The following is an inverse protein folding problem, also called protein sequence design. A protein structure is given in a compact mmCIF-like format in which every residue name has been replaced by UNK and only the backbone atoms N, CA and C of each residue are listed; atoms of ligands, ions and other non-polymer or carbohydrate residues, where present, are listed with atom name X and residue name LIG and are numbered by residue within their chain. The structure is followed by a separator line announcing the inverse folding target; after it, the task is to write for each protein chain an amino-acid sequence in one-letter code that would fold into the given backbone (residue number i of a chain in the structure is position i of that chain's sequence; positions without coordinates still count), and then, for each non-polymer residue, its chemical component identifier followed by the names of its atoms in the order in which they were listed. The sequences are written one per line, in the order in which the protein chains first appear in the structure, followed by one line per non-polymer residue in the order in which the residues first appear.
data_IF_729540864901
#
_entry.id   IF_729540864901
#
_cell.length_a   1.000
_cell.length_b   1.000
_cell.length_c   1.000
_cell.angle_alpha   90.00
_cell.angle_beta   90.00
_cell.angle_gamma   90.00
#
_symmetry.space_group_name_H-M   'P 1'
#
loop_
_entity.id
_entity.type
_entity.pdbx_description
1 polymer ?
#
# COMPACT_ATOMS: atom_id res chain seq x y z
N UNK A 1 -8.53 2.25 6.85
CA UNK A 1 -6.91 1.10 6.51
C UNK A 1 -6.26 0.25 7.69
N UNK A 2 -7.02 -0.61 8.16
CA UNK A 2 -6.66 -1.59 9.53
C UNK A 2 -5.39 -2.85 8.97
N UNK A 3 -5.00 -3.62 10.20
CA UNK A 3 -4.05 -4.28 9.33
C UNK A 3 -4.50 -5.85 8.81
N UNK A 4 -5.89 -6.02 8.63
CA UNK A 4 -6.27 -6.99 7.68
C UNK A 4 -6.28 -6.59 5.99
N UNK A 5 -6.47 -5.43 6.22
CA UNK A 5 -6.78 -4.72 5.16
C UNK A 5 -4.94 -4.31 4.13
N UNK A 6 -4.29 -3.82 5.41
CA UNK A 6 -2.88 -3.88 4.24
C UNK A 6 -2.83 -5.10 3.95
N UNK A 7 -2.72 -6.44 4.71
CA UNK A 7 -2.38 -7.57 4.20
C UNK A 7 -3.10 -7.85 3.13
N UNK A 8 -4.60 -7.58 3.21
CA UNK A 8 -5.26 -7.84 1.65
C UNK A 8 -4.94 -6.99 0.20
N UNK A 9 -4.13 -6.29 1.20
CA UNK A 9 -3.81 -4.97 -0.47
C UNK A 9 -5.16 -3.92 -0.95
N UNK A 10 -6.14 -4.15 -0.35
CA UNK A 10 -7.57 -3.71 -0.55
C UNK A 10 -8.58 -3.24 0.70
N UNK A 11 -8.71 -2.38 0.77
CA UNK A 11 -9.90 -1.75 1.73
C UNK A 11 -10.94 -2.23 1.69
N UNK A 12 -12.23 -2.48 2.76
CA UNK A 12 -13.47 -2.94 3.15
C UNK A 12 -14.55 -1.66 2.68
N UNK A 13 -15.14 -1.45 1.88
CA UNK A 13 -16.17 -0.97 1.07
C UNK A 13 -17.07 -0.57 2.46
N UNK A 14 -17.00 -1.25 2.99
CA UNK A 14 -18.64 -1.54 4.21
C UNK A 14 -18.04 -0.81 5.79
N UNK A 15 -16.72 -0.47 5.08
CA UNK A 15 -16.23 0.82 6.54
C UNK A 15 -15.64 1.97 6.21
N UNK A 16 -16.86 2.84 6.22
CA UNK A 16 -16.37 4.20 5.72
C UNK A 16 -15.75 5.08 7.02
N UNK A 17 -14.96 5.89 6.26
CA UNK A 17 -14.21 6.80 7.32
C UNK A 17 -14.97 7.97 7.32
N UNK A 18 -14.84 9.49 8.22
CA UNK A 18 -15.28 10.58 8.15
C UNK A 18 -13.96 11.47 7.42
N UNK A 19 -14.18 12.09 6.48
CA UNK A 19 -13.12 12.75 5.79
C UNK A 19 -12.50 14.55 6.40
N UNK A 20 -13.45 14.23 7.32
CA UNK A 20 -12.67 15.40 8.16
C UNK A 20 -11.33 14.61 9.63
N UNK A 21 -10.48 14.35 8.57
CA UNK A 21 -9.39 14.25 9.35
C UNK A 21 -7.92 15.19 9.02
N UNK A 22 -7.11 14.96 9.73
CA UNK A 22 -5.79 15.70 9.06
C UNK A 22 -5.30 14.71 7.94
N UNK A 23 -5.10 15.75 6.67
CA UNK A 23 -4.28 14.86 5.85
C UNK A 23 -3.30 14.03 5.64
N UNK A 24 -2.61 14.32 6.80
CA UNK A 24 -1.47 13.09 7.86
C UNK A 24 -1.87 11.66 7.95
N UNK A 25 -3.32 11.49 8.39
CA UNK A 25 -3.82 10.13 8.40
C UNK A 25 -4.53 9.67 7.12
N UNK A 26 -4.53 10.15 6.15
CA UNK A 26 -5.21 9.74 4.68
C UNK A 26 -4.00 9.37 4.04
N UNK A 27 -4.27 8.02 3.99
CA UNK A 27 -3.29 7.14 2.92
C UNK A 27 -3.97 7.37 1.74
N UNK A 28 -2.74 7.00 0.50
CA UNK A 28 -3.08 7.51 -0.33
C UNK A 28 -2.51 6.14 -1.40
N UNK A 29 -2.58 5.70 -2.95
CA UNK A 29 -1.76 4.57 -3.41
C UNK A 29 -0.51 5.31 -3.89
N UNK A 30 0.43 4.49 -3.22
CA UNK A 30 2.11 5.04 -3.55
C UNK A 30 2.99 5.24 -1.96
N UNK A 31 1.94 5.37 -0.58
CA UNK A 31 2.01 5.51 0.77
C UNK A 31 3.08 4.12 1.16
N UNK A 32 3.62 4.21 1.88
CA UNK A 32 4.25 3.22 2.44
C UNK A 32 3.80 2.99 3.48
N UNK A 33 3.17 1.81 4.04
CA UNK A 33 2.77 1.73 5.05
C UNK A 33 3.18 0.68 6.03
N UNK A 34 3.87 1.12 7.72
CA UNK A 34 3.85 0.25 8.28
C UNK A 34 2.80 -0.20 9.21
N UNK A 35 2.59 -1.42 9.52
CA UNK A 35 1.99 -1.92 11.08
C UNK A 35 3.45 -2.28 11.90
N UNK A 36 3.33 -1.66 13.20
CA UNK A 36 3.71 -1.58 14.28
C UNK A 36 3.15 -2.95 15.85
N UNK A 37 2.13 -3.37 15.72
CA UNK A 37 1.62 -4.36 16.01
C UNK A 37 1.10 -5.54 15.62
N UNK A 38 0.36 -6.16 16.33
CA UNK A 38 0.11 -7.79 15.57
C UNK A 38 0.67 -8.51 14.94
N UNK A 39 0.65 -8.25 13.74
CA UNK A 39 1.41 -8.71 12.59
C UNK A 39 1.94 -7.61 11.76
N UNK A 40 2.75 -7.58 12.46
CA UNK A 40 4.25 -6.99 11.70
C UNK A 40 4.36 -6.92 10.01
N UNK A 41 3.78 -5.94 9.35
CA UNK A 41 3.56 -5.93 8.08
C UNK A 41 3.94 -4.15 7.48
N UNK A 42 4.60 -4.18 6.00
CA UNK A 42 4.96 -3.02 5.24
C UNK A 42 4.74 -3.21 3.92
N UNK A 43 4.13 -2.36 3.58
CA UNK A 43 3.65 -2.08 2.03
C UNK A 43 3.77 -0.96 1.41
N UNK A 44 3.88 -0.99 0.16
CA UNK A 44 3.20 0.11 -0.59
C UNK A 44 1.71 0.32 -1.05
N UNK A 45 1.06 0.98 -0.70
CA UNK A 45 0.13 0.53 -0.55
C UNK A 45 -0.50 1.29 -2.40
N UNK A 46 -1.65 0.51 -2.60
CA UNK A 46 -1.87 0.42 -3.92
C UNK A 46 -3.48 0.64 -3.98
N UNK A 47 -4.32 0.17 -3.14
CA UNK A 47 -5.93 -0.32 -2.12
C UNK A 47 -6.60 1.43 -2.32
N UNK A 48 -5.97 2.42 -2.74
CA UNK A 48 -6.85 3.82 -3.08
C UNK A 48 -6.87 4.25 -1.84
N UNK A 49 -7.89 5.88 -2.05
CA UNK A 49 -7.71 6.65 -0.98
C UNK A 49 -8.23 5.56 1.05
N UNK A 50 -7.40 5.88 1.93
CA UNK A 50 -8.09 5.29 3.21
C UNK A 50 -7.83 5.91 4.42
N UNK A 51 -8.18 5.99 5.37
CA UNK A 51 -8.11 6.55 7.05
C UNK A 51 -7.01 5.46 7.62
N UNK A 52 -6.02 6.17 8.33
CA UNK A 52 -4.97 5.18 8.64
C UNK A 52 -5.50 5.01 9.88
N UNK A 53 -5.44 3.65 10.45
CA UNK A 53 -5.52 3.38 11.64
C UNK A 53 -4.19 3.68 12.49
N UNK A 54 -5.16 3.88 14.20
CA UNK A 54 -3.16 3.68 14.95
C UNK A 54 -2.49 2.61 14.81
N UNK A 55 -2.30 1.79 14.37
CA UNK A 55 -1.96 0.62 14.72
C UNK A 55 -0.81 0.95 13.48
N UNK A 56 -1.06 1.55 12.38
CA UNK A 56 -0.26 1.92 11.46
C UNK A 56 0.64 3.28 11.28
N UNK A 57 1.51 2.97 10.74
CA UNK A 57 2.33 4.40 10.39
C UNK A 57 2.72 4.76 8.91
N UNK A 58 2.61 5.89 8.29
CA UNK A 58 3.28 6.08 6.92
C UNK A 58 4.54 6.40 7.06
N UNK A 59 5.50 5.66 6.37
CA UNK A 59 6.90 5.53 6.14
C UNK A 59 7.33 6.70 5.41
N UNK A 60 7.95 7.65 5.58
CA UNK A 60 8.07 8.35 4.86
C UNK A 60 9.77 9.69 4.90
N UNK A 61 10.21 10.45 4.36
CA UNK A 61 11.89 10.89 4.66
C UNK A 61 11.25 12.08 3.40
N UNK A 62 11.54 13.34 4.34
CA UNK A 62 12.16 14.97 3.55
C UNK A 62 12.79 14.72 2.88
N UNK A 63 13.95 13.83 3.02
CA UNK A 63 15.73 14.33 2.55
C UNK A 63 16.09 12.75 1.56
N UNK A 64 15.10 11.78 2.01
CA UNK A 64 15.00 10.56 1.01
C UNK A 64 14.23 9.54 0.35
N UNK A 65 14.56 9.13 -0.49
CA UNK A 65 13.44 8.52 -2.13
C UNK A 65 12.38 7.75 -1.08
N UNK A 66 10.88 7.41 -1.55
CA UNK A 66 10.18 6.49 -0.80
C UNK A 66 10.60 5.05 -1.27
N UNK A 67 11.19 4.92 -1.90
CA UNK A 67 11.80 3.28 -2.56
C UNK A 67 13.09 3.04 -1.21
N UNK A 68 13.80 4.41 -0.93
CA UNK A 68 15.07 3.77 -0.12
C UNK A 68 14.12 3.63 1.46
N UNK A 69 13.05 4.25 1.95
CA UNK A 69 12.46 4.32 2.86
C UNK A 69 11.68 3.18 2.78
N UNK A 70 11.39 2.53 1.69
CA UNK A 70 10.24 0.95 1.74
C UNK A 70 11.19 0.30 2.03
N UNK A 71 12.62 -0.05 1.30
CA UNK A 71 13.45 -1.05 1.39
C UNK A 71 14.64 -1.10 2.65
N UNK A 72 15.08 -0.47 3.46
CA UNK A 72 15.24 0.29 4.48
C UNK A 72 14.56 -0.74 6.06
N UNK A 73 12.96 -0.16 5.52
CA UNK A 73 12.00 -1.10 6.67
C UNK A 73 11.88 -1.76 6.34
N UNK A 74 11.69 -2.54 5.13
CA UNK A 74 11.94 -4.29 4.64
C UNK A 74 13.20 -5.20 5.08
N UNK A 75 14.01 -4.68 5.16
CA UNK A 75 15.28 -5.00 5.44
C UNK A 75 15.20 -5.47 7.15
N UNK A 76 14.57 -4.12 8.10
CA UNK A 76 14.54 -4.30 9.30
C UNK A 76 13.32 -5.11 9.96
N UNK A 77 12.68 -5.58 8.78
CA UNK A 77 11.32 -6.23 9.44
C UNK A 77 11.16 -7.33 9.88
N UNK A 78 12.35 -8.38 9.57
CA UNK A 78 12.75 -9.81 10.40
C UNK A 78 12.99 -9.56 11.75
N UNK A 79 13.90 -8.62 12.24
CA UNK A 79 14.46 -8.10 13.37
C UNK A 79 13.21 -7.85 14.47
N UNK A 80 12.44 -6.96 13.57
CA UNK A 80 10.99 -6.17 14.39
C UNK A 80 10.11 -7.26 14.47
N UNK A 81 10.48 -8.36 13.66
CA UNK A 81 9.33 -9.43 14.33
C UNK A 81 9.58 -10.31 14.99
N UNK A 82 10.88 -10.57 15.34
CA UNK A 82 11.85 -11.01 16.52
C UNK A 82 11.55 -10.90 17.89
N UNK A 83 11.44 -9.40 17.78
CA UNK A 83 11.72 -8.39 18.90
C UNK A 83 10.11 -8.52 19.06
N UNK A 84 9.28 -8.10 18.67
CA UNK A 84 7.63 -8.56 18.74
C UNK A 84 7.16 -9.85 19.36
N UNK A 85 7.75 -11.04 18.84
CA UNK A 85 7.22 -12.28 19.15
C UNK A 85 8.55 -12.58 20.84
N UNK A 86 9.75 -12.20 20.80
CA UNK A 86 10.25 -12.08 22.24
C UNK A 86 9.12 -11.71 23.73
N UNK A 87 8.10 -10.50 23.13
CA UNK A 87 7.89 -9.75 24.24
C UNK A 87 6.14 -10.07 24.05
N UNK A 88 5.82 -11.07 23.52
CA UNK A 88 4.01 -11.26 23.50
C UNK A 88 3.82 -12.57 24.61
N UNK A 89 3.00 -11.84 24.86
CA UNK A 89 1.91 -12.41 26.41
C UNK A 89 0.79 -12.99 25.58
N UNK A 90 0.24 -11.68 24.19
CA UNK A 90 -1.01 -11.77 24.16
C UNK A 90 -0.77 -10.84 22.63
N UNK A 91 -0.37 -10.10 22.16
CA UNK A 91 -0.02 -9.20 20.96
C UNK A 91 1.23 -8.75 21.12
N UNK A 92 1.96 -9.26 19.95
CA UNK A 92 3.63 -9.00 19.73
C UNK A 92 3.59 -7.51 19.19
N UNK A 93 4.14 -6.31 20.08
CA UNK A 93 4.51 -5.20 19.24
C UNK A 93 5.77 -4.58 19.94
N UNK A 94 6.16 -3.94 18.32
CA UNK A 94 7.36 -2.90 18.79
C UNK A 94 7.21 -1.76 19.36
N UNK A 95 7.80 -1.28 19.98
CA UNK A 95 7.92 0.03 20.82
C UNK A 95 8.98 0.70 20.15
N UNK A 96 8.49 2.52 20.03
CA UNK A 96 9.45 3.71 19.47
C UNK A 96 11.47 3.54 19.48
N UNK A 97 11.49 2.87 20.38
CA UNK A 97 12.65 3.03 20.75
C UNK A 97 13.22 1.74 19.77
N UNK A 98 12.51 0.48 19.41
CA UNK A 98 13.49 0.08 18.92
C UNK A 98 13.27 0.12 17.07
N UNK A 99 12.40 1.18 16.65
CA UNK A 99 12.45 2.04 15.76
C UNK A 99 13.91 2.82 15.41
N UNK A 100 13.88 3.44 16.57
CA UNK A 100 14.97 4.33 16.33
C UNK A 100 16.58 3.75 16.85
N UNK A 101 16.32 2.80 17.11
CA UNK A 101 18.07 1.69 17.41
C UNK A 101 18.12 1.24 16.25
N UNK A 102 17.22 1.16 15.33
CA UNK A 102 17.61 0.23 14.00
C UNK A 102 18.22 1.34 12.71
N UNK A 103 19.19 1.25 13.09
CA UNK A 103 20.23 1.56 11.79
C UNK A 103 20.13 1.23 10.57
N UNK A 104 20.57 2.58 9.85
CA UNK A 104 20.73 2.44 8.51
C UNK A 104 21.45 2.78 7.61
N UNK A 105 22.34 1.79 6.52
CA UNK A 105 23.88 2.61 5.63
C UNK A 105 22.69 2.94 4.67
N UNK A 106 22.95 4.70 4.97
CA UNK A 106 22.82 5.78 3.79
C UNK A 106 24.00 5.64 2.96
N UNK A 107 23.73 5.46 2.02
CA UNK A 107 24.64 5.51 0.78
C UNK A 107 24.96 7.18 0.37
N UNK A 108 26.05 7.44 -0.18
CA UNK A 108 26.40 8.50 -0.58
C UNK A 108 25.66 8.98 -1.52
N UNK A 109 25.07 10.39 -1.78
CA UNK A 109 24.69 10.93 -2.52
C UNK A 109 24.24 10.46 -4.23
N UNK A 110 25.77 10.67 -4.87
CA UNK A 110 25.65 10.12 -5.95
C UNK A 110 24.86 8.58 -6.13
N UNK A 111 25.53 7.55 -5.09
CA UNK A 111 24.81 6.60 -5.09
C UNK A 111 23.14 6.46 -5.31
N UNK A 112 23.30 7.12 -4.42
CA UNK A 112 21.04 7.54 -3.80
C UNK A 112 20.94 7.91 -5.54
N UNK A 113 21.52 8.83 -6.10
CA UNK A 113 20.55 9.30 -7.38
C UNK A 113 20.46 8.12 -8.48
N UNK A 114 22.27 7.28 -8.89
CA UNK A 114 21.79 6.39 -9.50
C UNK A 114 20.96 5.39 -9.40
N UNK A 115 20.83 4.82 -8.10
CA UNK A 115 19.75 3.55 -7.68
C UNK A 115 18.73 4.06 -8.03
N UNK A 116 17.73 5.50 -7.54
CA UNK A 116 17.16 6.27 -7.74
C UNK A 116 16.57 6.01 -9.03
N UNK A 117 17.58 6.08 -10.22
CA UNK A 117 16.96 5.91 -11.29
C UNK A 117 16.39 4.43 -11.89
N UNK A 118 16.66 3.44 -10.98
CA UNK A 118 16.15 1.92 -10.94
C UNK A 118 14.80 1.41 -10.21
N UNK A 119 15.30 1.91 -8.75
CA UNK A 119 14.40 1.54 -7.97
C UNK A 119 13.12 2.59 -7.93
N UNK A 120 12.58 3.77 -8.29
CA UNK A 120 11.71 4.53 -8.71
C UNK A 120 10.72 4.32 -9.55
N UNK A 121 11.59 4.13 -10.62
CA UNK A 121 10.97 3.42 -11.57
C UNK A 121 9.71 2.43 -11.57
N UNK A 122 10.61 1.29 -10.36
CA UNK A 122 10.12 0.12 -10.27
C UNK A 122 9.15 0.40 -9.20
N UNK A 123 9.38 0.81 -8.00
CA UNK A 123 8.01 1.89 -7.16
C UNK A 123 6.91 1.96 -7.69
N UNK A 124 6.75 2.87 -8.91
CA UNK A 124 6.03 3.43 -9.87
C UNK A 124 5.07 2.11 -10.90
N UNK A 125 5.91 1.41 -11.31
CA UNK A 125 5.70 0.40 -11.69
C UNK A 125 4.51 -0.87 -10.96
N UNK A 126 4.79 -1.31 -9.91
CA UNK A 126 4.82 -1.73 -8.21
C UNK A 126 2.83 -0.96 -8.16
N UNK A 127 3.16 0.11 -8.13
CA UNK A 127 2.04 1.18 -7.67
C UNK A 127 0.70 1.51 -9.05
N UNK A 128 1.45 1.92 -10.64
CA UNK A 128 0.76 1.60 -11.38
C UNK A 128 -0.26 -0.24 -11.74
N UNK A 129 0.38 -0.97 -11.75
CA UNK A 129 -0.30 -2.14 -11.82
C UNK A 129 -0.88 -2.47 -10.29
N UNK A 130 -0.93 -2.43 -9.22
CA UNK A 130 -1.72 -2.35 -8.20
C UNK A 130 -3.21 -1.43 -8.44
N UNK A 131 -2.99 0.15 -9.13
CA UNK A 131 -4.60 0.55 -9.86
C UNK A 131 -5.06 -0.22 -10.44
N UNK A 132 -4.03 -0.86 -11.44
CA UNK A 132 -5.08 -1.33 -12.68
C UNK A 132 -5.80 -2.62 -12.41
N UNK A 133 -4.99 -3.90 -11.34
CA UNK A 133 -5.49 -4.92 -11.08
C UNK A 133 -6.89 -4.46 -9.96
N UNK A 134 -7.16 -3.71 -9.42
CA UNK A 134 -8.07 -2.70 -8.54
C UNK A 134 -9.03 -2.23 -9.94
N UNK A 135 -8.87 -1.70 -10.53
CA UNK A 135 -9.68 -0.83 -11.68
C UNK A 135 -10.37 -2.41 -12.53
N UNK A 136 -9.58 -2.92 -12.75
CA UNK A 136 -10.15 -4.21 -13.59
C UNK A 136 -11.15 -5.28 -13.03
N UNK A 137 -10.48 -5.55 -11.47
CA UNK A 137 -11.55 -6.08 -10.01
C UNK A 137 -12.87 -5.41 -10.50
N UNK A 138 -12.98 -4.26 -9.98
CA UNK A 138 -13.84 -3.21 -10.28
C UNK A 138 -14.86 -3.24 -11.55
N UNK A 139 -14.20 -3.30 -12.15
CA UNK A 139 -14.61 -3.63 -13.73
C UNK A 139 -15.60 -5.08 -13.74
N UNK A 140 -14.96 -6.00 -13.96
CA UNK A 140 -15.42 -7.12 -13.21
C UNK A 140 -16.36 -7.79 -12.81
N UNK A 141 -16.17 -6.80 -11.43
CA UNK A 141 -17.65 -7.18 -10.48
C UNK A 141 -18.44 -6.32 -11.10
N UNK A 142 -18.48 -5.30 -11.80
CA UNK A 142 -19.65 -4.69 -12.22
C UNK A 142 -20.05 -5.52 -13.23
N UNK A 143 -19.65 -5.55 -14.33
CA UNK A 143 -20.20 -6.32 -15.58
C UNK A 143 -20.53 -7.75 -15.46
N UNK A 144 -20.01 -8.63 -14.79
CA UNK A 144 -20.25 -10.08 -14.48
C UNK A 144 -21.41 -10.47 -13.80
N UNK A 145 -22.48 -9.85 -12.74
CA UNK A 145 -23.50 -9.90 -12.81
C UNK A 145 -24.36 -9.61 -13.81
N UNK A 146 -24.38 -8.18 -14.84
CA UNK A 146 -25.19 -7.78 -15.51
C UNK A 146 -25.32 -9.23 -16.60
N UNK A 147 -23.86 -9.86 -17.00
CA UNK A 147 -23.65 -10.73 -17.99
C UNK A 147 -24.52 -11.95 -17.81
N UNK A 148 -24.36 -12.45 -16.42
CA UNK A 148 -25.02 -13.86 -15.94
C UNK A 148 -26.24 -13.63 -15.72
N UNK A 149 -27.19 -12.48 -15.70
CA UNK A 149 -28.35 -12.17 -15.54
C UNK A 149 -29.20 -11.68 -16.83
N UNK A 150 -28.25 -11.46 -18.45
CA UNK A 150 -28.67 -11.73 -19.15
C UNK A 150 -29.28 -10.03 -19.43
N UNK A 151 -28.68 -8.81 -18.66
CA UNK A 151 -29.13 -7.58 -19.06
C UNK A 151 -28.23 -7.07 -19.37
N UNK A 152 -26.88 -7.49 -20.05
CA UNK A 152 -26.07 -6.99 -20.63
C UNK A 152 -25.70 -8.37 -21.32
N UNK A 153 -25.62 -7.55 -22.86
CA UNK A 153 -24.62 -8.34 -24.17
C UNK A 153 -23.11 -8.43 -24.05
N UNK A 154 -22.76 -9.62 -24.24
CA UNK A 154 -21.18 -9.88 -24.46
C UNK A 154 -20.49 -8.03 -25.72
N UNK A 155 -21.52 -8.11 -26.37
CA UNK A 155 -20.88 -7.39 -27.78
C UNK A 155 -21.19 -5.33 -26.91
N UNK A 156 -22.39 -5.66 -25.79
CA UNK A 156 -22.32 -3.97 -25.26
C UNK A 156 -21.00 -4.11 -24.07
N UNK A 157 -20.77 -5.12 -23.46
CA UNK A 157 -19.74 -5.50 -22.92
C UNK A 157 -18.44 -5.46 -22.98
N UNK A 158 -17.92 -5.58 -24.11
CA UNK A 158 -16.63 -5.22 -24.97
C UNK A 158 -16.55 -3.59 -25.49
N UNK A 159 -17.92 -2.79 -26.06
CA UNK A 159 -17.69 -1.63 -26.16
C UNK A 159 -17.72 -0.76 -24.99
N UNK A 160 -18.39 -1.17 -23.92
CA UNK A 160 -17.94 -0.40 -22.92
C UNK A 160 -16.29 -0.40 -22.04
N UNK A 161 -15.70 -1.68 -22.61
CA UNK A 161 -14.53 -1.82 -22.12
C UNK A 161 -13.47 -1.23 -23.13
N UNK A 162 -14.20 -1.04 -24.44
CA UNK A 162 -13.12 -0.34 -25.26
C UNK A 162 -13.46 1.61 -24.86
N UNK A 163 -14.41 1.82 -24.47
CA UNK A 163 -14.47 3.39 -24.24
C UNK A 163 -13.79 3.51 -22.82
N UNK A 164 -13.46 2.65 -21.90
CA UNK A 164 -13.08 3.03 -20.70
C UNK A 164 -11.45 3.01 -21.11
N UNK A 165 -10.83 1.69 -21.80
CA UNK A 165 -9.49 2.40 -22.01
C UNK A 165 -9.22 3.72 -23.05
N UNK A 166 -10.14 3.76 -23.94
CA UNK A 166 -9.55 5.14 -24.50
C UNK A 166 -9.61 6.40 -23.73
N UNK A 167 -10.42 6.62 -22.38
CA UNK A 167 -10.63 7.92 -21.49
C UNK A 167 -9.02 7.21 -20.79
N UNK A 168 -8.75 6.66 -20.56
CA UNK A 168 -7.13 6.57 -19.53
C UNK A 168 -6.02 6.82 -20.64
N UNK A 169 -5.67 7.19 -21.67
CA UNK A 169 -4.56 7.22 -22.83
C UNK A 169 -4.89 8.60 -22.87
#
# INVERSE_FOLDING_TARGET
LKIAQLKAGRTDTNILANRRMKPEFIVRDGDVIFSWSGSLEIRIWTGGEAALNQHLFKVFSQVHPSWFCFQSTLRHLRSFKEIAASKATTMGHIQRHHLSEAKLAVPPKELMQKCSQIFGPMQSLIVNNGRLVRELAELRNHLLPRLISGKLSIEDAERAIEMRVAVSE
#
